data_IF_801822322063
#
_entry.id   IF_801822322063
#
_cell.length_a   1.000
_cell.length_b   1.000
_cell.length_c   1.000
_cell.angle_alpha   90.00
_cell.angle_beta   90.00
_cell.angle_gamma   90.00
#
_symmetry.space_group_name_H-M   'P 1'
#
loop_
_entity.id
_entity.type
_entity.pdbx_description
1 polymer ?
#
# COMPACT_ATOMS: atom_id res chain seq x y z
N UNK A 1 6.01 -19.27 -1.61
CA UNK A 1 7.04 -17.95 -2.19
C UNK A 1 6.40 -16.87 -2.74
N UNK A 2 5.39 -17.25 -3.60
CA UNK A 2 4.68 -15.79 -3.64
C UNK A 2 4.13 -14.68 -3.14
N UNK A 3 3.40 -15.24 -1.81
CA UNK A 3 2.76 -13.98 -0.97
C UNK A 3 3.90 -13.52 -0.14
N UNK A 4 5.29 -13.97 0.00
CA UNK A 4 6.11 -13.48 0.83
C UNK A 4 6.83 -12.13 -0.02
N UNK A 5 6.97 -12.78 -1.37
CA UNK A 5 7.12 -11.83 -2.41
C UNK A 5 6.27 -10.56 -2.02
N UNK A 6 5.42 -10.48 -2.27
CA UNK A 6 4.56 -9.59 -2.58
C UNK A 6 4.34 -8.57 -1.14
N UNK A 7 4.28 -9.04 0.10
CA UNK A 7 4.60 -8.31 1.24
C UNK A 7 6.12 -7.38 1.36
N UNK A 8 7.15 -8.69 0.99
CA UNK A 8 8.35 -7.62 0.54
C UNK A 8 8.08 -6.60 -0.43
N UNK A 9 7.73 -6.27 -1.07
CA UNK A 9 7.30 -5.44 -2.32
C UNK A 9 6.60 -4.21 -1.63
N UNK A 10 5.24 -4.60 -0.82
CA UNK A 10 4.38 -4.00 -0.21
C UNK A 10 5.06 -2.70 0.63
N UNK A 11 6.12 -3.19 1.40
CA UNK A 11 7.11 -2.36 2.50
C UNK A 11 8.38 -1.65 1.55
N UNK A 12 8.72 -2.18 0.48
CA UNK A 12 9.23 -1.36 -0.16
C UNK A 12 8.84 0.15 -1.47
N UNK A 13 7.81 -0.60 -1.59
CA UNK A 13 7.26 0.37 -2.59
C UNK A 13 6.40 2.05 -1.57
N UNK A 14 5.84 1.43 -0.57
CA UNK A 14 5.15 2.29 1.13
C UNK A 14 6.78 2.84 1.42
N UNK A 15 7.87 2.47 1.53
CA UNK A 15 9.23 2.99 1.96
C UNK A 15 9.72 4.14 1.28
N UNK A 16 9.64 3.94 -0.17
CA UNK A 16 9.77 4.55 -1.01
C UNK A 16 8.83 5.60 -1.60
N UNK A 17 7.76 5.32 -1.53
CA UNK A 17 6.77 6.48 -1.14
C UNK A 17 7.27 7.76 -0.42
N UNK A 18 7.51 7.13 0.86
CA UNK A 18 7.80 8.05 2.10
C UNK A 18 8.75 9.14 1.62
N UNK A 19 9.76 8.34 1.08
CA UNK A 19 11.00 9.08 0.69
C UNK A 19 11.01 9.97 -0.83
N UNK A 20 9.92 9.80 -1.60
CA UNK A 20 9.79 10.49 -2.35
C UNK A 20 9.18 11.81 -2.08
N UNK A 21 7.89 11.73 -1.08
CA UNK A 21 7.22 12.71 -0.65
C UNK A 21 7.90 13.76 0.13
N UNK A 22 9.16 12.82 1.12
CA UNK A 22 10.03 13.95 1.74
C UNK A 22 10.60 14.84 0.91
N UNK A 23 11.46 13.56 -0.18
CA UNK A 23 11.79 14.94 -0.94
C UNK A 23 11.08 15.65 -2.42
N UNK A 24 9.65 15.94 -2.57
CA UNK A 24 8.68 16.43 -3.27
C UNK A 24 8.92 17.65 -2.15
N UNK A 25 7.98 17.52 -0.59
CA UNK A 25 8.38 18.40 0.16
C UNK A 25 9.31 19.31 0.89
N UNK A 26 10.71 19.15 0.33
CA UNK A 26 11.61 19.94 0.62
C UNK A 26 11.98 20.61 -0.91
N UNK A 27 11.52 20.97 -1.44
CA UNK A 27 11.44 21.67 -2.63
C UNK A 27 9.80 22.55 -3.13
N UNK A 28 10.40 23.58 -2.81
CA UNK A 28 8.84 24.56 -2.90
C UNK A 28 7.98 24.64 -4.42
N UNK A 29 9.00 24.33 -5.70
CA UNK A 29 7.88 23.87 -6.65
C UNK A 29 7.74 22.60 -6.80
N UNK A 30 8.00 21.27 -6.05
CA UNK A 30 7.37 20.56 -5.68
C UNK A 30 6.25 20.11 -4.65
N UNK A 31 6.10 20.74 -3.82
CA UNK A 31 5.70 20.90 -2.65
C UNK A 31 4.02 20.04 -3.18
N UNK A 32 3.46 20.78 -3.61
CA UNK A 32 2.17 20.07 -3.71
C UNK A 32 2.07 18.95 -4.56
N UNK A 33 2.63 18.75 -5.46
CA UNK A 33 2.74 17.00 -5.33
C UNK A 33 2.73 15.94 -4.22
N UNK A 34 3.92 16.43 -3.77
CA UNK A 34 4.18 15.93 -2.07
C UNK A 34 3.17 15.90 -1.54
N UNK A 35 2.18 16.80 -1.20
CA UNK A 35 0.91 16.77 -0.86
C UNK A 35 -0.21 15.71 -1.10
N UNK A 36 -0.21 15.92 -2.78
CA UNK A 36 -1.04 15.42 -3.12
C UNK A 36 -0.41 13.29 -3.45
N UNK A 37 0.54 13.16 -3.25
CA UNK A 37 1.19 11.57 -2.74
C UNK A 37 0.66 11.52 -1.41
N UNK A 38 1.11 12.48 -0.38
CA UNK A 38 0.65 12.47 1.11
C UNK A 38 -1.08 12.05 0.91
N UNK A 39 -1.49 12.83 0.57
CA UNK A 39 -3.19 12.43 0.39
C UNK A 39 -4.17 11.14 -0.14
N UNK A 40 -2.53 10.63 -1.30
CA UNK A 40 -3.09 9.52 -1.71
C UNK A 40 -2.99 8.56 -0.51
N UNK A 41 -1.96 8.46 0.13
CA UNK A 41 -1.59 7.20 1.31
C UNK A 41 -2.23 7.35 2.07
N UNK A 42 -2.92 8.69 2.84
CA UNK A 42 -3.52 8.75 3.91
C UNK A 42 -5.15 8.50 3.44
N UNK A 43 -5.84 8.37 2.39
CA UNK A 43 -6.72 8.40 1.78
C UNK A 43 -7.21 6.69 1.48
N UNK A 44 -5.73 6.05 1.46
CA UNK A 44 -5.53 4.45 1.32
C UNK A 44 -5.84 4.03 2.70
N UNK A 45 -5.02 4.34 3.49
CA UNK A 45 -5.19 3.97 5.01
C UNK A 45 -6.29 4.31 5.48
N UNK A 46 -7.01 5.17 5.25
CA UNK A 46 -8.37 5.91 5.86
C UNK A 46 -9.46 4.41 5.45
N UNK A 47 -9.26 3.98 4.22
CA UNK A 47 -10.39 3.07 3.39
C UNK A 47 -10.04 1.94 4.27
N UNK A 48 -8.52 1.39 4.07
CA UNK A 48 -8.29 0.27 5.11
C UNK A 48 -8.71 0.42 6.18
N UNK A 49 -8.65 1.55 7.58
CA UNK A 49 -9.40 1.24 8.56
C UNK A 49 -10.50 1.40 8.88
N UNK A 50 -11.02 2.01 7.45
CA UNK A 50 -13.01 1.71 7.45
C UNK A 50 -13.07 0.34 7.58
N UNK A 51 -12.48 -0.23 6.57
CA UNK A 51 -13.04 -2.09 6.38
C UNK A 51 -12.43 -2.85 7.61
N UNK A 52 -11.28 -2.44 7.95
CA UNK A 52 -10.72 -2.80 9.66
C UNK A 52 -12.00 -2.61 10.50
N UNK A 53 -12.31 -1.73 10.92
CA UNK A 53 -13.35 -1.10 11.53
C UNK A 53 -14.96 -1.50 11.36
N UNK A 54 -15.55 -1.84 10.26
CA UNK A 54 -16.42 -2.76 10.30
C UNK A 54 -16.63 -4.29 10.33
N UNK A 55 -15.19 -4.97 9.85
CA UNK A 55 -15.01 -6.25 9.86
C UNK A 55 -14.58 -6.72 11.16
N UNK A 56 -14.38 -5.67 12.10
CA UNK A 56 -14.01 -6.28 13.52
C UNK A 56 -15.09 -5.49 15.36
N UNK A 57 -15.71 -4.78 14.08
CA UNK A 57 -17.25 -4.41 15.07
C UNK A 57 -17.50 -4.80 16.93
N UNK A 58 -17.49 -5.90 16.69
CA UNK A 58 -17.88 -6.80 17.83
C UNK A 58 -16.81 -6.93 18.71
N UNK A 59 -15.21 -7.05 18.43
CA UNK A 59 -13.79 -7.27 19.23
C UNK A 59 -13.24 -6.39 19.43
N UNK A 60 -13.15 -4.96 20.66
CA UNK A 60 -12.26 -3.81 20.54
C UNK A 60 -10.89 -4.35 21.15
N UNK A 61 -11.02 -5.64 21.44
CA UNK A 61 -9.15 -5.90 21.23
C UNK A 61 -8.42 -6.44 19.87
N UNK A 62 -9.31 -6.84 18.74
CA UNK A 62 -9.11 -7.39 17.74
C UNK A 62 -8.63 -5.89 17.11
N UNK A 63 -9.94 -5.03 17.14
CA UNK A 63 -9.93 -3.89 16.36
C UNK A 63 -8.76 -3.11 16.60
N UNK A 64 -8.05 -2.84 17.46
CA UNK A 64 -6.92 -2.03 18.13
C UNK A 64 -6.35 -2.83 17.62
N UNK A 65 -5.56 -3.59 17.81
CA UNK A 65 -4.51 -4.65 16.97
C UNK A 65 -4.19 -4.44 15.80
N UNK A 66 -5.56 -4.31 14.60
CA UNK A 66 -6.00 -4.47 13.28
C UNK A 66 -5.55 -3.14 12.82
N UNK A 67 -6.18 -2.08 13.60
CA UNK A 67 -5.90 -0.41 13.66
C UNK A 67 -4.71 -0.50 13.39
N UNK A 68 -4.07 -0.63 14.72
CA UNK A 68 -2.27 -0.24 14.50
C UNK A 68 -1.69 -0.93 13.63
N UNK A 69 -1.61 -2.18 13.38
CA UNK A 69 -1.19 -2.52 11.90
C UNK A 69 -1.11 -1.86 10.77
N UNK A 70 -2.91 -1.40 10.83
CA UNK A 70 -3.03 -0.45 8.93
C UNK A 70 -2.13 1.00 9.89
N UNK A 71 -2.53 1.60 11.11
CA UNK A 71 -1.44 2.70 10.91
C UNK A 71 0.10 2.40 10.64
N UNK A 72 0.90 1.51 10.63
CA UNK A 72 1.98 1.20 10.27
C UNK A 72 1.89 1.34 9.18
N UNK A 73 1.51 0.35 8.31
CA UNK A 73 1.62 0.34 6.49
C UNK A 73 1.72 -1.15 6.66
N UNK A 74 1.93 -1.54 7.62
CA UNK A 74 2.89 -2.69 7.79
C UNK A 74 1.46 -4.30 7.42
N UNK A 75 -0.05 -3.46 6.93
CA UNK A 75 -1.24 -4.37 6.98
C UNK A 75 -1.37 -5.41 5.53
N UNK A 76 -0.73 -4.78 4.49
CA UNK A 76 -0.73 -6.23 3.25
C UNK A 76 0.67 -7.00 3.99
N UNK A 77 1.26 -6.63 4.42
CA UNK A 77 2.58 -7.94 4.70
C UNK A 77 2.13 -8.94 6.03
N UNK A 78 1.68 -8.36 6.84
CA UNK A 78 0.74 -9.34 8.03
C UNK A 78 -0.42 -9.90 6.97
N UNK A 79 -1.23 -9.73 6.61
CA UNK A 79 -2.15 -10.31 5.81
C UNK A 79 -1.45 -11.19 5.09
N UNK A 80 -0.27 -11.24 4.12
CA UNK A 80 0.42 -12.28 3.92
C UNK A 80 0.96 -13.38 4.30
N UNK A 81 1.85 -12.48 5.64
CA UNK A 81 1.81 -14.20 6.35
C UNK A 81 1.32 -14.65 7.09
N UNK A 82 -0.51 -14.33 7.31
CA UNK A 82 -1.31 -15.02 7.50
C UNK A 82 -1.85 -16.17 6.59
N UNK A 83 -1.86 -15.46 5.17
CA UNK A 83 -2.07 -16.78 4.19
C UNK A 83 -1.03 -17.99 4.19
N UNK A 84 0.43 -17.16 4.42
CA UNK A 84 2.08 -17.78 4.01
C UNK A 84 1.26 -19.06 5.58
N UNK A 85 1.10 -18.80 6.43
CA UNK A 85 0.87 -19.62 7.59
C UNK A 85 -0.15 -21.06 7.57
N UNK A 86 -1.44 -20.30 6.57
CA UNK A 86 -2.11 -21.14 6.24
C UNK A 86 -3.56 -21.22 7.32
N UNK A 87 -3.10 -19.90 8.17
CA UNK A 87 -4.44 -19.71 9.17
C UNK A 87 -6.03 -20.00 8.23
N UNK A 88 -6.10 -21.14 8.13
CA UNK A 88 -7.98 -21.03 8.07
C UNK A 88 -8.66 -20.22 8.68
N UNK A 89 -9.82 -19.71 8.79
CA UNK A 89 -10.41 -18.88 9.37
C UNK A 89 -10.47 -18.93 10.64
N UNK A 90 -10.09 -17.99 11.70
CA UNK A 90 -10.19 -18.51 13.09
C UNK A 90 -11.49 -18.34 13.04
N UNK A 91 -12.67 -18.83 13.62
CA UNK A 91 -13.81 -19.01 13.99
C UNK A 91 -14.68 -17.66 14.12
N UNK A 92 -13.93 -16.54 13.98
CA UNK A 92 -14.71 -15.31 14.67
C UNK A 92 -14.51 -14.27 13.78
N UNK A 93 -13.36 -14.61 12.15
CA UNK A 93 -13.61 -13.85 11.15
C UNK A 93 -14.81 -13.33 9.80
N UNK A 94 -15.23 -12.82 9.94
CA UNK A 94 -16.45 -12.49 8.38
C UNK A 94 -15.69 -13.08 7.88
N UNK A 95 -14.51 -12.45 7.29
CA UNK A 95 -13.76 -12.93 5.35
C UNK A 95 -12.65 -13.99 5.93
N UNK A 96 -12.72 -14.72 4.80
CA UNK A 96 -11.50 -15.64 4.42
C UNK A 96 -10.04 -14.39 4.50
N UNK A 97 -9.13 -15.03 5.02
CA UNK A 97 -7.78 -13.99 5.18
C UNK A 97 -7.16 -13.55 3.61
N UNK A 98 -7.67 -14.54 3.04
CA UNK A 98 -7.54 -14.54 1.29
C UNK A 98 -8.01 -13.37 0.73
N UNK A 99 -9.71 -13.59 0.92
CA UNK A 99 -10.37 -12.39 1.26
C UNK A 99 -10.01 -10.79 1.16
N UNK A 100 -9.79 -10.73 2.77
CA UNK A 100 -8.94 -9.75 3.31
C UNK A 100 -7.85 -9.15 2.67
N UNK A 101 -6.80 -10.07 2.59
CA UNK A 101 -5.37 -9.91 1.40
C UNK A 101 -6.21 -9.07 0.36
N UNK A 102 -6.77 -9.76 -0.79
CA UNK A 102 -7.06 -9.26 -2.08
C UNK A 102 -7.66 -8.14 -2.16
N UNK A 103 -8.66 -7.73 -0.79
CA UNK A 103 -9.11 -6.26 -0.64
C UNK A 103 -8.31 -5.19 -0.28
N UNK A 104 -7.49 -5.29 0.32
CA UNK A 104 -6.45 -4.79 1.16
C UNK A 104 -5.40 -4.13 -0.06
N UNK A 105 -4.93 -5.01 -0.83
CA UNK A 105 -3.91 -5.09 -1.47
C UNK A 105 -4.77 -4.05 -3.45
N UNK A 106 -6.20 -4.54 -3.06
CA UNK A 106 -7.02 -3.92 -4.30
C UNK A 106 -6.87 -2.74 -3.92
N UNK A 107 -7.46 -1.99 -2.52
CA UNK A 107 -7.31 -0.67 -2.18
C UNK A 107 -6.15 0.13 -2.52
N UNK A 108 -4.72 -0.59 -1.88
CA UNK A 108 -3.21 -0.26 -1.76
C UNK A 108 -3.15 0.30 -3.08
N UNK A 109 -3.79 -0.86 -4.80
CA UNK A 109 -3.33 -0.10 -5.78
C UNK A 109 -4.27 0.39 -6.66
N UNK A 110 -5.47 0.27 -5.97
CA UNK A 110 -6.19 1.77 -6.55
C UNK A 110 -6.13 3.01 -6.32
N UNK A 111 -5.84 3.65 -4.94
CA UNK A 111 -6.27 4.56 -3.99
C UNK A 111 -4.49 5.27 -4.16
N UNK A 112 -3.56 4.45 -4.54
CA UNK A 112 -2.53 5.04 -3.71
C UNK A 112 -1.02 4.23 -5.44
N UNK A 113 -0.66 3.08 -5.14
CA UNK A 113 0.12 2.88 -6.34
C UNK A 113 0.09 3.14 -7.65
N UNK A 114 -1.61 3.06 -8.60
CA UNK A 114 -1.83 3.47 -9.74
C UNK A 114 -1.53 5.44 -9.63
N UNK A 115 -2.20 5.75 -9.15
CA UNK A 115 -2.47 7.43 -9.10
C UNK A 115 -0.77 8.25 -8.44
N UNK A 116 -0.81 7.37 -7.81
CA UNK A 116 1.18 7.60 -7.22
C UNK A 116 2.06 7.18 -8.54
N UNK A 117 1.84 6.57 -9.05
CA UNK A 117 3.25 6.50 -10.28
C UNK A 117 2.83 7.16 -11.11
N UNK A 118 1.27 7.16 -11.33
CA UNK A 118 1.01 8.04 -13.01
C UNK A 118 1.69 9.85 -12.35
N UNK A 119 1.12 10.35 -10.73
CA UNK A 119 1.81 11.52 -10.29
C UNK A 119 3.30 11.71 -10.60
N UNK A 120 4.19 10.39 -10.12
CA UNK A 120 5.53 10.42 -10.20
C UNK A 120 5.99 10.64 -11.58
N UNK A 121 5.33 9.80 -12.34
CA UNK A 121 5.82 9.96 -13.60
C UNK A 121 5.37 11.53 -14.31
N UNK A 122 3.77 11.55 -14.49
CA UNK A 122 4.32 13.62 -14.60
C UNK A 122 5.25 14.36 -14.24
N UNK A 123 5.20 14.31 -12.84
CA UNK A 123 6.44 15.11 -11.88
C UNK A 123 7.62 14.66 -12.82
N UNK A 124 8.13 13.95 -13.24
CA UNK A 124 9.61 13.80 -14.03
C UNK A 124 9.80 14.33 -15.51
N UNK A 125 8.28 14.11 -16.50
CA UNK A 125 8.25 14.42 -17.67
C UNK A 125 8.49 16.12 -17.22
N UNK A 126 7.94 16.54 -16.37
CA UNK A 126 7.76 17.63 -16.19
C UNK A 126 9.01 18.84 -16.12
N UNK A 127 9.40 18.16 -15.17
CA UNK A 127 11.19 18.56 -14.32
C UNK A 127 11.81 17.80 -14.55
N UNK A 128 13.44 17.85 -15.84
CA UNK A 128 14.36 16.88 -15.76
C UNK A 128 14.97 16.86 -14.89
N UNK A 129 14.97 18.19 -13.82
CA UNK A 129 15.85 18.45 -13.08
C UNK A 129 15.57 17.29 -11.74
N UNK A 130 14.76 16.69 -11.52
CA UNK A 130 14.02 15.60 -10.54
C UNK A 130 14.69 14.42 -11.21
N UNK A 131 15.09 13.93 -12.05
CA UNK A 131 15.55 13.11 -12.72
C UNK A 131 16.24 12.25 -12.08
N UNK A 132 16.36 11.84 -10.85
CA UNK A 132 17.40 11.12 -9.85
C UNK A 132 16.84 9.06 -10.08
N UNK A 133 18.25 8.50 -9.91
CA UNK A 133 17.97 7.23 -9.87
C UNK A 133 16.54 7.14 -8.52
N UNK A 134 16.62 7.97 -7.53
CA UNK A 134 15.89 7.27 -6.78
C UNK A 134 14.28 7.13 -6.81
N UNK A 135 14.09 8.41 -7.66
CA UNK A 135 12.55 9.26 -8.35
C UNK A 135 12.38 8.05 -9.46
N UNK A 136 13.55 7.45 -9.98
CA UNK A 136 13.03 6.56 -11.41
C UNK A 136 12.87 5.04 -10.36
N UNK A 137 13.99 4.81 -9.65
CA UNK A 137 13.87 3.61 -8.89
C UNK A 137 12.09 3.65 -7.84
N UNK A 138 11.89 4.23 -7.04
CA UNK A 138 10.53 4.46 -6.71
C UNK A 138 9.45 3.87 -7.94
N UNK A 139 9.61 4.70 -8.98
CA UNK A 139 8.56 4.61 -9.73
C UNK A 139 7.97 2.99 -10.75
N UNK A 140 9.54 2.40 -10.55
CA UNK A 140 9.73 1.16 -10.89
C UNK A 140 9.71 -0.47 -9.97
N UNK A 141 9.49 0.06 -8.81
CA UNK A 141 8.96 -0.41 -7.76
C UNK A 141 7.24 -0.54 -7.32
N UNK A 142 7.17 0.69 -7.77
CA UNK A 142 5.42 0.46 -7.44
C UNK A 142 4.49 0.44 -8.73
N UNK A 143 5.54 0.29 -10.05
CA UNK A 143 5.17 -0.51 -10.88
C UNK A 143 5.26 -2.26 -10.96
N UNK A 144 6.22 -2.21 -10.69
CA UNK A 144 6.54 -4.09 -10.07
C UNK A 144 5.75 -4.51 -9.09
N UNK A 145 5.21 -3.14 -8.03
CA UNK A 145 3.99 -4.21 -6.58
C UNK A 145 2.67 -4.06 -7.54
N UNK A 146 2.59 -3.21 -8.51
CA UNK A 146 1.20 -3.06 -8.95
C UNK A 146 0.82 -4.28 -9.93
N UNK A 147 1.86 -4.40 -10.87
CA UNK A 147 1.68 -5.45 -11.81
C UNK A 147 1.75 -7.22 -10.93
N UNK A 148 2.76 -6.81 -9.47
CA UNK A 148 2.77 -8.52 -9.24
C UNK A 148 1.45 -8.52 -8.10
N UNK A 149 0.94 -7.15 -7.45
CA UNK A 149 -0.14 -7.63 -6.97
C UNK A 149 -1.58 -7.88 -8.04
N UNK A 150 -1.62 -7.31 -8.92
CA UNK A 150 -2.63 -7.64 -10.07
C UNK A 150 -2.40 -9.01 -11.06
N UNK A 151 -0.88 -9.38 -11.19
CA UNK A 151 -1.36 -10.99 -11.37
C UNK A 151 -1.42 -12.23 -10.05
N UNK A 152 -1.37 -11.55 -8.90
CA UNK A 152 -1.81 -12.11 -7.78
C UNK A 152 -3.14 -12.57 -7.72
N UNK A 153 -3.75 -11.43 -7.91
CA UNK A 153 -5.56 -11.15 -7.73
C UNK A 153 -6.14 -11.87 -9.15
N UNK A 154 -4.98 -12.05 -10.06
CA UNK A 154 -6.05 -12.49 -11.12
C UNK A 154 -5.84 -14.21 -11.46
N UNK A 155 -4.92 -14.47 -10.57
CA UNK A 155 -4.73 -16.31 -10.66
C UNK A 155 -5.19 -17.20 -9.35
N UNK A 156 -5.91 -16.07 -8.23
CA UNK A 156 -6.83 -16.82 -7.32
C UNK A 156 -8.35 -17.00 -7.39
#
# INVERSE_FOLDING_TARGET
MRVAMGAGLSILDMATDIFVIERYMGKDETRGYGWSLLWMVVASMAIQLLFVFVQNKGKPRVLVKEMLIVLTGLKPAVDCGRVCVGQEMEEHHEFDAKTELVFTKGIEMVCEAIPGSILQLYVLLKDKSLFSRATVGSLLISAMTTGFSSASISFE
#
